data_IF_177003221688
#
_entry.id   IF_177003221688
#
_cell.length_a   1.000
_cell.length_b   1.000
_cell.length_c   1.000
_cell.angle_alpha   90.00
_cell.angle_beta   90.00
_cell.angle_gamma   90.00
#
_symmetry.space_group_name_H-M   'P 1'
#
loop_
_entity.id
_entity.type
_entity.pdbx_description
1 polymer ?
#
# COMPACT_ATOMS: atom_id res chain seq x y z
N UNK A 1 5.44 -23.88 13.24
CA UNK A 1 4.80 -23.10 12.66
C UNK A 1 5.54 -21.50 13.14
N UNK A 2 6.51 -21.48 11.49
CA UNK A 2 7.49 -20.40 11.78
C UNK A 2 6.61 -18.92 11.55
N UNK A 3 7.11 -18.14 12.66
CA UNK A 3 6.28 -16.66 12.26
C UNK A 3 6.85 -15.66 11.67
N UNK A 4 6.82 -15.05 11.16
CA UNK A 4 7.07 -13.43 10.47
C UNK A 4 7.37 -12.38 11.54
N UNK A 5 7.90 -12.99 12.97
CA UNK A 5 7.01 -11.71 14.40
C UNK A 5 7.34 -10.70 13.85
N UNK A 6 8.68 -9.72 13.49
CA UNK A 6 8.61 -8.24 12.89
C UNK A 6 8.13 -7.77 12.07
N UNK A 7 8.14 -8.74 10.98
CA UNK A 7 7.00 -8.20 9.71
C UNK A 7 5.86 -8.19 10.10
N UNK A 8 5.29 -8.82 10.98
CA UNK A 8 3.57 -8.93 11.37
C UNK A 8 3.31 -7.96 11.78
N UNK A 9 4.40 -7.28 13.27
CA UNK A 9 4.32 -6.60 13.84
C UNK A 9 4.18 -4.80 12.60
N UNK A 10 5.04 -5.10 12.08
CA UNK A 10 5.11 -3.80 11.29
C UNK A 10 3.76 -3.72 10.18
N UNK A 11 2.88 -4.70 9.83
CA UNK A 11 1.81 -5.03 9.63
C UNK A 11 0.29 -4.55 10.34
N UNK A 12 0.94 -5.04 11.33
CA UNK A 12 -0.33 -4.34 12.63
C UNK A 12 0.24 -2.31 12.28
N UNK A 13 0.75 -2.02 12.42
CA UNK A 13 1.20 -0.37 12.67
C UNK A 13 0.74 -0.17 10.86
N UNK A 14 0.50 -0.80 9.94
CA UNK A 14 0.34 -0.31 8.86
C UNK A 14 -1.29 0.13 9.14
N UNK A 15 -1.92 -1.33 9.98
CA UNK A 15 -3.28 -0.99 10.19
C UNK A 15 -3.66 0.07 10.99
N UNK A 16 -2.79 0.72 11.80
CA UNK A 16 -3.43 1.83 12.39
C UNK A 16 -3.00 3.10 11.62
N UNK A 17 -1.96 3.25 10.89
CA UNK A 17 -2.02 4.30 10.05
C UNK A 17 -2.91 4.30 8.98
N UNK A 18 -3.87 3.46 8.63
CA UNK A 18 -4.66 3.53 7.82
C UNK A 18 -5.97 4.18 8.33
N UNK A 19 -5.85 3.94 10.14
CA UNK A 19 -7.50 3.81 10.87
C UNK A 19 -6.88 5.76 10.66
N UNK A 20 -5.93 6.11 10.80
CA UNK A 20 -5.57 7.68 10.98
C UNK A 20 -5.50 8.17 9.52
N UNK A 21 -5.50 7.62 8.64
CA UNK A 21 -5.78 8.58 7.49
C UNK A 21 -7.08 8.51 7.35
N UNK A 22 -8.05 7.17 7.43
CA UNK A 22 -9.60 7.36 7.33
C UNK A 22 -10.26 8.42 8.28
N UNK A 23 -9.21 9.17 9.27
CA UNK A 23 -9.72 10.52 10.18
C UNK A 23 -9.34 11.50 9.77
N UNK A 24 -8.61 11.52 8.67
CA UNK A 24 -7.31 12.93 8.47
C UNK A 24 -8.02 13.66 7.75
N UNK A 25 -8.61 15.14 8.05
CA UNK A 25 -9.36 15.58 7.10
C UNK A 25 -8.35 17.25 6.52
N UNK A 26 -6.99 17.09 7.61
CA UNK A 26 -5.97 18.06 7.21
C UNK A 26 -5.20 18.07 6.19
N UNK A 27 -4.92 18.76 4.45
CA UNK A 27 -4.42 17.77 3.84
C UNK A 27 -2.72 17.65 3.96
N UNK A 28 -2.42 18.54 4.52
CA UNK A 28 -1.08 18.02 5.08
C UNK A 28 -0.46 17.30 5.67
N UNK A 29 -1.07 17.06 6.99
CA UNK A 29 -1.08 16.01 7.30
C UNK A 29 -1.19 14.65 7.11
N UNK A 30 -2.63 14.74 6.59
CA UNK A 30 -2.41 13.49 5.79
C UNK A 30 -1.14 13.05 4.42
N UNK A 31 -1.10 13.88 3.65
CA UNK A 31 0.39 13.79 3.30
C UNK A 31 1.31 13.59 4.16
N UNK A 32 1.70 13.99 4.85
CA UNK A 32 2.91 13.12 5.80
C UNK A 32 2.57 11.84 6.58
N UNK A 33 1.40 11.39 6.73
CA UNK A 33 0.88 10.51 7.37
C UNK A 33 1.02 9.57 6.03
N UNK A 34 0.54 10.18 5.11
CA UNK A 34 0.75 9.03 3.88
C UNK A 34 2.35 8.31 3.58
N UNK A 35 3.32 9.38 3.71
CA UNK A 35 4.79 9.15 3.41
C UNK A 35 4.41 7.68 4.35
N UNK A 36 4.78 8.04 5.80
CA UNK A 36 4.73 6.69 6.76
C UNK A 36 3.88 5.87 6.72
N UNK A 37 2.82 5.88 6.24
CA UNK A 37 2.10 4.56 5.52
C UNK A 37 2.67 3.85 4.43
N UNK A 38 3.21 4.44 2.99
CA UNK A 38 3.46 3.84 2.16
C UNK A 38 4.99 3.29 2.92
N UNK A 39 5.83 3.59 3.29
CA UNK A 39 6.97 3.59 4.06
C UNK A 39 6.81 2.09 4.96
N UNK A 40 5.85 1.98 5.88
CA UNK A 40 5.51 0.89 6.57
C UNK A 40 5.21 -0.31 5.93
N UNK A 41 4.04 -0.25 4.77
CA UNK A 41 3.97 -1.75 3.94
C UNK A 41 5.20 -1.80 2.83
N UNK A 42 6.13 -1.06 2.67
CA UNK A 42 7.66 -1.73 2.29
C UNK A 42 8.20 -2.33 3.44
N UNK A 43 8.62 -1.56 4.42
CA UNK A 43 9.17 -2.18 5.61
C UNK A 43 8.38 -3.24 6.17
N UNK A 44 7.44 -3.95 5.54
CA UNK A 44 6.68 -5.28 6.18
C UNK A 44 8.00 -6.39 5.16
N UNK A 45 7.78 -6.46 3.50
CA UNK A 45 8.72 -7.05 3.05
C UNK A 45 10.37 -6.98 3.43
N UNK A 46 10.82 -5.37 3.59
CA UNK A 46 11.92 -4.99 4.14
C UNK A 46 12.44 -6.08 5.38
N UNK A 47 11.51 -5.85 6.76
CA UNK A 47 11.74 -6.64 7.27
C UNK A 47 11.55 -8.44 7.43
N UNK A 48 10.83 -8.58 6.89
CA UNK A 48 10.94 -10.01 6.59
C UNK A 48 11.92 -10.79 5.85
N UNK A 49 12.73 -9.78 4.89
CA UNK A 49 13.83 -10.30 4.40
C UNK A 49 15.10 -10.12 5.42
N UNK A 50 14.95 -9.14 6.07
CA UNK A 50 16.63 -8.69 6.40
C UNK A 50 16.32 -9.34 8.14
N UNK A 51 15.22 -9.16 8.73
CA UNK A 51 14.82 -9.37 10.44
C UNK A 51 14.55 -10.85 10.21
N UNK A 52 13.55 -11.29 9.88
CA UNK A 52 12.73 -12.41 10.08
C UNK A 52 13.24 -13.73 9.92
N UNK A 53 14.16 -13.44 8.29
CA UNK A 53 14.37 -14.32 7.39
C UNK A 53 15.83 -14.73 8.26
N UNK A 54 16.34 -14.82 9.13
CA UNK A 54 17.18 -14.79 10.12
C UNK A 54 17.35 -16.50 9.97
N UNK A 55 16.35 -17.19 9.73
CA UNK A 55 15.49 -18.42 10.02
C UNK A 55 15.68 -19.05 8.51
N UNK A 56 16.43 -19.83 8.18
CA UNK A 56 16.93 -20.70 6.76
C UNK A 56 15.53 -21.16 5.98
N UNK A 57 14.66 -21.74 6.74
CA UNK A 57 13.37 -21.95 5.69
C UNK A 57 12.71 -21.14 5.31
N UNK A 58 12.88 -20.08 6.27
CA UNK A 58 11.62 -18.71 6.44
C UNK A 58 12.30 -17.69 5.31
N UNK A 59 13.50 -17.95 5.13
CA UNK A 59 14.40 -17.43 3.61
C UNK A 59 14.07 -17.55 2.61
N UNK A 60 14.30 -19.36 2.75
CA UNK A 60 14.31 -19.38 1.40
C UNK A 60 12.72 -19.57 1.11
N UNK A 61 12.01 -19.40 1.66
CA UNK A 61 10.47 -19.37 1.26
C UNK A 61 10.03 -17.80 0.90
N UNK A 62 10.53 -16.61 1.98
CA UNK A 62 10.15 -15.42 1.25
C UNK A 62 11.14 -15.02 -0.17
N UNK A 63 12.28 -15.49 -0.41
CA UNK A 63 13.16 -15.48 -1.44
C UNK A 63 12.42 -15.77 -2.84
N UNK A 64 11.69 -16.87 -2.09
CA UNK A 64 10.88 -17.92 -3.54
C UNK A 64 9.52 -16.79 -3.71
N UNK A 65 9.08 -16.35 -2.74
CA UNK A 65 7.76 -15.25 -2.97
C UNK A 65 7.82 -14.23 -3.70
N UNK A 66 9.20 -13.37 -3.02
CA UNK A 66 9.89 -12.02 -3.92
C UNK A 66 10.26 -12.26 -5.32
N UNK A 67 10.71 -13.47 -6.13
CA UNK A 67 11.01 -13.96 -7.23
C UNK A 67 9.31 -13.70 -8.08
N UNK A 68 8.59 -14.38 -7.41
CA UNK A 68 6.92 -14.07 -8.07
C UNK A 68 6.44 -13.25 -8.35
N UNK A 69 6.48 -12.17 -6.82
CA UNK A 69 6.20 -11.04 -6.92
C UNK A 69 6.16 -9.66 -7.85
N UNK A 70 8.23 -10.04 -8.25
CA UNK A 70 8.51 -9.04 -9.18
C UNK A 70 8.47 -9.64 -10.92
N UNK A 71 7.84 -11.14 -11.25
CA UNK A 71 8.25 -11.36 -11.92
C UNK A 71 6.07 -10.66 -12.89
N UNK A 72 6.40 -10.06 -13.97
CA UNK A 72 5.10 -9.20 -14.69
C UNK A 72 4.22 -10.27 -14.97
N UNK A 73 4.44 -11.33 -15.50
CA UNK A 73 3.86 -12.92 -15.54
C UNK A 73 2.99 -13.61 -14.52
N UNK A 74 3.07 -12.71 -13.17
CA UNK A 74 2.48 -13.65 -12.40
C UNK A 74 1.58 -12.84 -11.69
N UNK A 75 1.39 -11.89 -12.25
CA UNK A 75 -0.07 -11.15 -11.29
C UNK A 75 -0.52 -10.52 -10.43
N UNK A 76 1.31 -10.04 -9.34
CA UNK A 76 1.21 -9.42 -8.36
C UNK A 76 1.78 -7.62 -8.22
N UNK A 77 0.55 -6.94 -9.19
CA UNK A 77 0.83 -5.94 -9.93
C UNK A 77 0.81 -4.79 -8.33
N UNK A 78 -0.52 -5.06 -7.66
CA UNK A 78 -0.60 -4.35 -6.30
C UNK A 78 0.90 -4.26 -5.77
N UNK A 79 2.08 -5.02 -5.75
CA UNK A 79 3.52 -5.14 -5.20
C UNK A 79 4.04 -3.98 -6.27
N UNK A 80 4.34 -4.27 -7.43
CA UNK A 80 5.31 -3.44 -8.22
C UNK A 80 4.95 -2.05 -8.68
N UNK A 81 3.39 -2.21 -9.00
CA UNK A 81 2.34 -0.83 -9.58
C UNK A 81 2.14 -0.15 -8.00
N UNK A 82 1.91 -0.26 -7.01
CA UNK A 82 1.34 0.52 -5.85
C UNK A 82 2.64 0.21 -4.78
N UNK A 83 3.17 -0.86 -4.34
CA UNK A 83 3.57 -0.72 -2.80
C UNK A 83 5.12 -0.67 -2.75
N UNK A 84 5.47 -1.26 -4.20
CA UNK A 84 7.13 -0.90 -4.44
C UNK A 84 6.87 0.47 -5.08
N UNK A 85 6.62 0.99 -5.94
CA UNK A 85 6.23 2.21 -6.66
C UNK A 85 5.95 3.55 -5.67
N UNK A 86 4.95 3.59 -5.01
CA UNK A 86 4.34 4.35 -3.97
C UNK A 86 6.18 5.16 -3.30
N UNK A 87 6.20 4.02 -2.56
CA UNK A 87 7.50 3.90 -2.00
C UNK A 87 8.56 4.47 -2.47
N UNK A 88 8.87 4.06 -3.84
CA UNK A 88 10.21 4.62 -4.81
C UNK A 88 10.06 6.55 -5.13
N UNK A 89 8.65 6.95 -5.47
CA UNK A 89 8.33 8.12 -5.63
C UNK A 89 8.59 8.76 -4.36
N UNK A 90 8.10 8.88 -3.30
CA UNK A 90 7.82 9.33 -1.86
C UNK A 90 9.36 9.27 -1.53
N UNK A 91 10.09 8.45 -1.63
CA UNK A 91 11.86 7.96 -0.80
C UNK A 91 12.80 8.42 -2.05
N UNK A 92 12.46 8.89 -3.37
CA UNK A 92 13.26 8.74 -3.94
C UNK A 92 13.25 10.59 -4.83
N UNK A 93 11.52 10.97 -4.68
CA UNK A 93 11.57 12.04 -5.68
C UNK A 93 10.40 13.29 -5.24
N UNK A 94 10.35 12.28 -3.93
CA UNK A 94 8.84 13.11 -2.63
C UNK A 94 7.68 13.48 -3.82
N UNK A 95 7.63 12.77 -4.60
CA UNK A 95 6.20 12.57 -5.24
C UNK A 95 5.30 11.55 -5.00
N UNK A 96 4.23 11.46 -5.16
CA UNK A 96 3.14 10.90 -4.69
C UNK A 96 1.98 10.42 -5.87
N UNK A 97 1.27 9.14 -5.81
CA UNK A 97 0.46 8.53 -6.49
C UNK A 97 -1.14 8.76 -6.44
N UNK A 98 -0.89 8.88 -4.35
CA UNK A 98 -2.12 10.11 -4.64
C UNK A 98 -2.55 11.27 -5.14
N UNK A 99 -3.63 11.81 -5.27
CA UNK A 99 -3.54 13.08 -5.82
C UNK A 99 -3.79 14.01 -4.38
N UNK A 100 -2.96 15.43 -4.80
CA UNK A 100 -2.05 15.96 -3.81
C UNK A 100 -3.08 17.71 -3.57
N UNK A 101 -4.00 17.32 -4.60
CA UNK A 101 -4.67 18.97 -4.86
C UNK A 101 -6.06 19.22 -3.67
N UNK A 102 -5.93 20.36 -3.53
CA UNK A 102 -7.16 20.72 -2.49
C UNK A 102 -7.85 20.15 -2.79
N UNK A 103 -9.02 20.72 -4.08
CA UNK A 103 -10.43 20.01 -4.76
C UNK A 103 -9.93 19.11 -5.52
N UNK A 104 -10.76 18.07 -5.34
CA UNK A 104 -10.94 17.26 -6.32
C UNK A 104 -12.10 17.30 -7.25
N UNK A 105 -11.90 17.17 -8.55
CA UNK A 105 -13.21 17.19 -9.54
C UNK A 105 -13.50 15.89 -9.74
N UNK A 106 -14.93 15.87 -9.53
CA UNK A 106 -15.38 14.84 -9.98
C UNK A 106 -16.55 15.13 -11.09
N UNK A 107 -16.87 14.16 -11.93
CA UNK A 107 -18.02 14.64 -12.82
C UNK A 107 -19.12 13.15 -12.41
N UNK A 108 -20.26 13.96 -12.03
CA UNK A 108 -21.29 12.94 -11.92
C UNK A 108 -22.53 12.92 -13.37
N UNK A 109 -22.59 11.50 -13.70
CA UNK A 109 -23.69 11.37 -14.92
C UNK A 109 -24.69 10.94 -14.25
N UNK A 110 -26.19 11.05 -14.63
CA UNK A 110 -26.82 10.87 -13.90
C UNK A 110 -27.96 10.78 -15.44
N UNK A 111 -27.99 9.83 -16.19
CA UNK A 111 -28.85 9.41 -17.28
C UNK A 111 -27.82 10.30 -18.69
N UNK A 112 -28.92 11.55 -18.95
CA UNK A 112 -28.11 12.67 -20.24
C UNK A 112 -27.61 13.62 -19.55
N UNK A 113 -28.18 13.39 -18.08
CA UNK A 113 -27.36 15.32 -17.61
C UNK A 113 -25.71 14.62 -16.91
N UNK A 114 -25.06 15.83 -16.93
CA UNK A 114 -23.59 15.73 -16.30
C UNK A 114 -22.63 16.81 -15.25
N UNK A 115 -23.02 16.92 -14.07
CA UNK A 115 -23.11 17.90 -13.29
C UNK A 115 -20.90 17.52 -12.75
N UNK A 116 -20.70 18.78 -12.03
CA UNK A 116 -19.22 19.03 -11.67
C UNK A 116 -19.06 19.43 -10.16
N UNK A 117 -18.68 18.21 -9.65
CA UNK A 117 -18.52 18.96 -8.17
C UNK A 117 -17.33 18.75 -7.86
N UNK A 118 -16.50 19.48 -6.26
CA UNK A 118 -15.35 19.67 -6.25
C UNK A 118 -15.47 19.13 -4.56
N UNK A 119 -14.76 18.11 -4.53
CA UNK A 119 -14.63 17.26 -3.07
C UNK A 119 -13.45 18.37 -2.46
N UNK A 120 -13.56 18.19 -1.41
CA UNK A 120 -12.63 19.04 -0.32
C UNK A 120 -12.50 18.26 1.13
N UNK A 121 -11.56 19.02 2.29
CA UNK A 121 -11.62 18.22 3.30
C UNK A 121 -11.33 16.54 3.25
N UNK A 122 -10.15 16.42 2.31
CA UNK A 122 -9.72 15.32 2.68
C UNK A 122 -10.83 13.81 1.72
N UNK A 123 -11.84 14.40 1.88
CA UNK A 123 -13.07 13.09 1.52
C UNK A 123 -12.44 11.81 0.40
N UNK A 124 -11.66 12.74 -0.46
CA UNK A 124 -11.23 11.52 -1.47
C UNK A 124 -10.38 11.71 -2.39
N UNK A 125 -9.35 10.62 -2.29
CA UNK A 125 -8.00 10.97 -2.41
C UNK A 125 -7.38 10.01 -3.79
N UNK A 126 -7.73 10.08 -5.12
CA UNK A 126 -7.75 9.14 -5.96
C UNK A 126 -6.11 8.83 -6.11
N UNK A 127 -5.73 7.36 -6.80
CA UNK A 127 -4.14 7.15 -6.82
C UNK A 127 -4.61 7.73 -8.86
N UNK A 128 -3.49 8.46 -8.83
CA UNK A 128 -3.33 8.94 -10.70
C UNK A 128 -2.81 7.90 -11.43
N UNK A 129 -2.23 6.70 -10.94
CA UNK A 129 -1.70 5.62 -12.10
C UNK A 129 -1.20 4.62 -11.15
N UNK A 130 -0.64 3.57 -11.71
CA UNK A 130 -0.15 2.10 -11.27
C UNK A 130 -2.11 0.91 -10.59
N UNK A 131 -1.55 0.48 -9.47
CA UNK A 131 -2.78 -0.47 -9.67
C UNK A 131 -3.82 0.33 -8.56
N UNK A 132 -4.83 0.35 -9.04
CA UNK A 132 -5.61 1.06 -8.71
C UNK A 132 -6.02 2.66 -8.64
N UNK A 133 -5.49 2.92 -10.08
CA UNK A 133 -5.81 4.18 -10.64
C UNK A 133 -7.34 4.91 -10.57
N UNK A 134 -7.44 5.73 -9.50
CA UNK A 134 -8.94 6.36 -9.93
C UNK A 134 -9.40 6.26 -8.74
N UNK A 135 -9.29 4.78 -7.93
CA UNK A 135 -9.67 4.55 -6.88
C UNK A 135 -8.62 5.34 -5.63
N UNK A 136 -9.59 5.45 -4.84
CA UNK A 136 -8.86 6.19 -3.36
C UNK A 136 -8.20 5.59 -2.72
N UNK A 137 -6.76 6.23 -2.24
CA UNK A 137 -5.79 5.54 -2.07
C UNK A 137 -5.90 5.01 -0.63
N UNK A 138 -6.82 5.58 0.16
CA UNK A 138 -7.23 4.58 1.82
C UNK A 138 -7.71 2.99 1.20
N UNK A 139 -8.37 2.77 -0.16
CA UNK A 139 -9.01 1.62 -0.11
C UNK A 139 -8.16 0.92 -0.61
N UNK A 140 -6.81 1.46 -1.86
CA UNK A 140 -5.76 0.83 -2.32
C UNK A 140 -4.68 0.41 -1.36
N UNK A 141 -4.84 1.17 -0.22
CA UNK A 141 -3.75 1.29 1.18
C UNK A 141 -4.39 -0.27 1.88
N UNK A 142 -5.57 -0.35 1.84
CA UNK A 142 -6.58 -1.27 2.78
C UNK A 142 -6.13 -2.74 1.84
N UNK A 143 -6.13 -2.43 0.49
CA UNK A 143 -5.88 -3.71 -0.20
C UNK A 143 -4.50 -4.35 0.19
N UNK A 144 -3.80 -3.58 -0.01
CA UNK A 144 -2.23 -3.52 0.33
C UNK A 144 -1.95 -4.27 1.75
N UNK A 145 -2.51 -4.01 2.27
CA UNK A 145 -2.70 -4.83 3.87
C UNK A 145 -2.47 -6.12 3.81
N UNK A 146 -4.09 -6.11 3.45
CA UNK A 146 -4.62 -7.54 3.21
C UNK A 146 -3.79 -8.29 2.15
N UNK A 147 -3.29 -8.03 1.24
CA UNK A 147 -2.21 -8.68 0.30
C UNK A 147 -1.20 -9.12 0.96
N UNK A 148 -0.78 -7.93 2.17
CA UNK A 148 0.42 -8.51 2.73
C UNK A 148 0.22 -9.44 3.67
N UNK A 149 -1.10 -9.60 4.43
CA UNK A 149 -1.42 -10.55 5.54
C UNK A 149 -1.82 -11.89 4.60
N UNK A 150 -2.12 -12.29 3.47
CA UNK A 150 -2.21 -13.06 2.96
C UNK A 150 -0.65 -13.77 2.48
N UNK A 151 0.30 -12.95 2.05
CA UNK A 151 1.41 -12.95 1.78
C UNK A 151 2.38 -13.83 2.49
N UNK A 152 2.54 -13.25 4.25
CA UNK A 152 3.13 -13.53 5.06
C UNK A 152 2.39 -15.20 5.59
N UNK A 153 1.55 -15.03 5.30
CA UNK A 153 0.45 -16.58 6.15
C UNK A 153 0.90 -17.63 4.67
N UNK A 154 1.16 -17.33 3.66
CA UNK A 154 1.67 -18.24 2.58
C UNK A 154 3.37 -18.55 2.83
N UNK A 155 3.64 -17.75 2.97
CA UNK A 155 5.43 -17.98 3.60
C UNK A 155 5.82 -18.70 4.48
N UNK A 156 4.89 -18.29 6.02
CA UNK A 156 5.17 -18.79 7.40
C UNK A 156 4.24 -20.37 7.07
N UNK A 157 3.35 -20.56 5.72
CA UNK A 157 2.79 -21.61 5.92
C UNK A 157 3.97 -23.03 4.63
N UNK A 158 4.35 -22.58 4.19
CA UNK A 158 5.48 -23.03 3.38
C UNK A 158 6.96 -23.03 4.14
N UNK A 159 6.98 -22.09 4.99
CA UNK A 159 8.30 -22.42 5.76
C UNK A 159 8.29 -23.62 6.88
N UNK A 160 8.60 -24.84 6.43
CA UNK A 160 8.05 -26.66 7.12
C UNK A 160 10.04 -26.93 6.78
#
# INVERSE_FOLDING_TARGET
>A
MIRAQQARRVLADCRLVHRMLEDETDPDQFRIMWVGAVSLLRAVGHVLDKVDAVEPTLRASSSNAFKHWKDASKGHVIFTEFIEKSRNLVLKEYEFQVDQRDEIPLVVVDGADASNFNLSENLFRPLLDGYGAGEDGRDVYAAAIDWWEEQLTLIEAAAI
#
